data_IF_091989689228
#
_entry.id   IF_091989689228
#
_cell.length_a   1.000
_cell.length_b   1.000
_cell.length_c   1.000
_cell.angle_alpha   90.00
_cell.angle_beta   90.00
_cell.angle_gamma   90.00
#
_symmetry.space_group_name_H-M   'P 1'
#
loop_
_entity.id
_entity.type
_entity.pdbx_description
1 polymer ?
#
# COMPACT_ATOMS: atom_id res chain seq x y z
N UNK A 1 23.92 7.98 9.38
CA UNK A 1 23.65 6.82 8.68
C UNK A 1 22.45 6.64 8.65
N UNK A 2 21.87 6.46 7.25
CA UNK A 2 20.94 6.56 6.77
C UNK A 2 19.97 4.83 7.59
N UNK A 3 18.92 5.00 8.50
CA UNK A 3 18.27 3.73 9.08
C UNK A 3 18.20 2.99 7.84
N UNK A 4 18.96 1.38 8.00
CA UNK A 4 18.89 0.56 6.87
C UNK A 4 17.44 -0.05 6.77
N UNK A 5 16.44 0.30 7.70
CA UNK A 5 14.57 -0.07 7.18
C UNK A 5 14.44 1.00 6.20
N UNK A 6 14.59 1.99 6.33
CA UNK A 6 13.73 3.08 5.22
C UNK A 6 14.68 2.72 4.34
N UNK A 7 15.92 2.31 3.88
CA UNK A 7 16.46 1.74 3.31
C UNK A 7 15.88 0.38 1.70
N UNK A 8 15.37 -0.66 2.88
CA UNK A 8 14.76 -1.17 2.37
C UNK A 8 13.12 -1.26 2.33
N UNK A 9 12.50 -0.30 2.91
CA UNK A 9 11.46 0.66 2.43
C UNK A 9 11.38 1.39 1.17
N UNK A 10 12.39 2.01 0.97
CA UNK A 10 12.49 2.89 -0.42
C UNK A 10 13.01 1.79 -1.32
N UNK A 11 13.89 0.69 -0.92
CA UNK A 11 13.97 -0.56 -2.59
C UNK A 11 12.78 -1.09 -2.53
N UNK A 12 11.51 -1.35 -1.58
CA UNK A 12 10.53 -1.95 -1.76
C UNK A 12 9.65 -1.65 -2.77
N UNK A 13 9.30 0.05 -2.60
CA UNK A 13 8.37 0.75 -2.76
C UNK A 13 9.25 1.01 -4.72
N UNK A 14 10.46 1.18 -4.57
CA UNK A 14 10.55 1.31 -6.31
C UNK A 14 11.43 0.29 -6.84
N UNK A 15 11.18 -0.88 -6.67
CA UNK A 15 11.15 -2.28 -7.46
C UNK A 15 9.95 -2.92 -7.44
N UNK A 16 8.99 -2.47 -6.68
CA UNK A 16 7.63 -3.09 -7.28
C UNK A 16 6.40 -1.52 -7.30
N UNK A 17 5.95 -1.93 -8.53
CA UNK A 17 4.63 -0.42 -8.99
C UNK A 17 3.83 -0.20 -7.70
N UNK A 18 3.26 -1.12 -7.04
CA UNK A 18 2.19 -1.04 -6.48
C UNK A 18 2.58 -1.72 -4.93
N UNK A 19 3.06 -0.86 -4.11
CA UNK A 19 2.91 -1.98 -2.52
C UNK A 19 2.02 -1.56 -1.24
N UNK A 20 1.82 -2.49 -0.95
CA UNK A 20 0.79 -1.98 0.24
C UNK A 20 1.19 -2.63 1.38
N UNK A 21 1.91 -1.75 2.61
CA UNK A 21 1.96 -2.31 3.84
C UNK A 21 0.88 -2.12 4.61
N UNK A 22 0.62 -3.34 4.90
CA UNK A 22 -0.45 -4.00 6.07
C UNK A 22 0.21 -5.17 7.25
N UNK A 23 -1.30 -5.08 7.52
CA UNK A 23 -0.92 -5.94 8.97
C UNK A 23 -1.64 -7.55 8.85
N UNK A 24 -0.90 -8.75 8.38
CA UNK A 24 -1.29 -9.81 7.73
C UNK A 24 -1.12 -9.57 6.72
N UNK A 25 -1.47 -10.57 5.36
CA UNK A 25 -1.02 -10.49 3.76
C UNK A 25 -2.72 -10.20 3.11
N UNK A 26 -2.19 -10.14 2.14
CA UNK A 26 -3.22 -9.93 1.14
C UNK A 26 -4.29 -10.94 1.71
N UNK A 27 -4.13 -12.16 1.47
CA UNK A 27 -4.78 -13.43 1.16
C UNK A 27 -5.36 -13.60 2.92
N UNK A 28 -4.59 -13.60 4.30
CA UNK A 28 -4.92 -13.14 5.09
C UNK A 28 -4.88 -12.23 6.35
N UNK A 29 -5.57 -11.23 5.73
CA UNK A 29 -5.73 -9.62 6.44
C UNK A 29 -5.75 -9.80 7.87
N UNK A 30 -4.87 -9.05 8.93
CA UNK A 30 -5.01 -9.48 10.67
C UNK A 30 -6.18 -8.03 10.98
N UNK A 31 -6.06 -7.26 10.13
CA UNK A 31 -7.00 -6.05 10.41
C UNK A 31 -8.11 -5.80 9.44
N UNK A 32 -8.78 -5.53 10.34
CA UNK A 32 -10.45 -4.58 8.81
C UNK A 32 -9.98 -3.92 8.18
N UNK A 33 -9.00 -2.87 8.36
CA UNK A 33 -8.36 -1.33 7.66
C UNK A 33 -7.50 -1.85 6.03
N UNK A 34 -6.89 -3.03 7.16
CA UNK A 34 -5.96 -3.67 5.48
C UNK A 34 -6.31 -4.48 4.95
N UNK A 35 -7.89 -4.83 5.62
CA UNK A 35 -8.83 -5.87 4.68
C UNK A 35 -9.70 -4.82 3.19
N UNK A 36 -9.72 -3.87 4.12
CA UNK A 36 -10.54 -2.97 3.42
C UNK A 36 -9.52 -2.79 1.85
N UNK A 37 -8.39 -2.20 2.13
CA UNK A 37 -8.03 -1.83 1.29
C UNK A 37 -7.32 -2.75 0.10
N UNK A 38 -6.97 -4.08 0.70
CA UNK A 38 -6.84 -5.52 -0.12
C UNK A 38 -8.26 -5.55 -0.71
N UNK A 39 -9.01 -5.06 -0.37
CA UNK A 39 -10.55 -5.67 -1.11
C UNK A 39 -10.82 -4.40 -2.39
N UNK A 40 -10.13 -3.01 -2.15
CA UNK A 40 -10.42 -1.92 -3.22
C UNK A 40 -9.56 -2.32 -4.18
N UNK A 41 -7.86 -3.15 -3.84
CA UNK A 41 -7.33 -3.02 -4.88
C UNK A 41 -7.40 -4.44 -5.85
N UNK A 42 -7.91 -5.20 -5.13
CA UNK A 42 -8.71 -6.25 -5.67
C UNK A 42 -9.87 -6.37 -7.02
N UNK A 43 -10.67 -5.68 -6.19
CA UNK A 43 -12.04 -4.75 -7.29
C UNK A 43 -11.49 -3.82 -8.24
N UNK A 44 -10.19 -3.22 -8.28
CA UNK A 44 -9.56 -3.07 -9.39
C UNK A 44 -9.09 -3.67 -10.34
N UNK A 45 -8.96 -5.08 -9.80
CA UNK A 45 -7.63 -5.60 -10.48
C UNK A 45 -6.19 -5.30 -10.22
N UNK A 46 -5.52 -4.81 -9.67
CA UNK A 46 -4.54 -3.92 -9.46
C UNK A 46 -3.97 -5.31 -8.58
N UNK A 47 -2.23 -5.76 -9.70
CA UNK A 47 -1.73 -6.66 -9.24
C UNK A 47 -0.96 -5.90 -8.31
N UNK A 48 -0.54 -5.98 -7.11
CA UNK A 48 0.18 -5.69 -5.99
C UNK A 48 1.52 -6.05 -5.04
N UNK A 49 2.24 -6.30 -4.16
CA UNK A 49 3.25 -6.68 -2.98
C UNK A 49 2.24 -6.16 -2.08
N UNK A 50 1.87 -7.28 -1.35
CA UNK A 50 1.54 -7.10 0.48
C UNK A 50 2.76 -7.06 1.38
N UNK A 51 3.35 -6.37 1.98
CA UNK A 51 4.29 -6.51 3.07
C UNK A 51 3.49 -5.99 4.03
N UNK A 52 3.75 -7.53 5.30
CA UNK A 52 3.16 -8.05 6.80
C UNK A 52 4.49 -7.04 7.32
N UNK A 53 3.91 -6.29 7.97
CA UNK A 53 4.25 -5.51 9.04
C UNK A 53 4.77 -5.56 10.26
N UNK A 54 3.68 -7.22 10.62
CA UNK A 54 3.64 -7.56 11.82
C UNK A 54 4.69 -8.80 12.27
N UNK A 55 5.28 -9.31 11.29
CA UNK A 55 6.61 -9.72 11.02
C UNK A 55 7.59 -9.03 11.28
N UNK A 56 7.95 -7.79 11.42
CA UNK A 56 9.03 -6.97 11.82
C UNK A 56 8.46 -5.74 12.40
N UNK A 57 8.90 -5.52 14.00
CA UNK A 57 8.56 -4.35 14.78
C UNK A 57 9.35 -2.83 14.32
N UNK A 58 10.47 -3.04 13.82
CA UNK A 58 11.37 -2.26 13.13
C UNK A 58 10.78 -1.42 11.73
N UNK A 59 10.45 -2.72 10.89
CA UNK A 59 9.66 -2.48 9.55
C UNK A 59 8.62 -1.19 9.75
N UNK A 60 7.74 -1.98 11.19
CA UNK A 60 5.97 -1.34 11.62
C UNK A 60 6.46 0.00 12.18
N UNK A 61 7.67 0.46 12.62
CA UNK A 61 8.06 1.90 13.43
C UNK A 61 8.55 2.68 11.91
N UNK A 62 9.67 2.15 11.06
CA UNK A 62 10.33 2.58 10.18
C UNK A 62 9.35 2.94 9.21
N UNK A 63 8.02 2.12 8.79
CA UNK A 63 7.44 2.51 7.17
C UNK A 63 6.81 4.04 7.93
N UNK A 64 6.18 3.84 9.04
CA UNK A 64 5.24 5.42 9.79
C UNK A 64 6.32 6.55 9.60
N UNK A 65 7.62 6.48 10.40
CA UNK A 65 8.53 7.38 10.02
C UNK A 65 9.14 7.77 8.69
N UNK A 66 9.02 6.57 7.69
CA UNK A 66 9.51 6.89 6.16
C UNK A 66 8.51 7.63 5.34
N UNK A 67 6.98 7.58 5.83
CA UNK A 67 6.03 8.43 4.72
C UNK A 67 5.81 9.54 5.83
N UNK A 68 6.07 9.79 7.01
CA UNK A 68 5.67 10.61 8.29
C UNK A 68 4.09 10.73 8.19
N UNK A 69 3.59 9.40 8.63
CA UNK A 69 1.98 9.19 8.47
C UNK A 69 1.69 8.00 9.68
N UNK A 70 1.41 7.86 10.68
CA UNK A 70 0.99 7.29 11.77
C UNK A 70 0.28 5.93 11.52
N UNK A 71 -0.69 5.63 10.82
CA UNK A 71 -1.40 4.63 10.44
C UNK A 71 -1.19 4.00 9.45
N UNK A 72 -1.50 2.93 9.59
CA UNK A 72 -1.67 1.32 8.96
C UNK A 72 -3.17 0.51 8.34
N UNK A 73 -3.05 0.38 7.26
CA UNK A 73 -2.39 0.20 6.18
C UNK A 73 -1.71 1.68 5.26
N UNK A 74 -0.59 1.32 4.79
CA UNK A 74 0.10 2.45 3.78
C UNK A 74 -0.16 2.12 2.51
N UNK A 75 -0.24 2.95 1.41
CA UNK A 75 -0.39 2.25 0.08
C UNK A 75 0.51 3.49 -0.32
N UNK A 76 1.73 2.67 -1.50
CA UNK A 76 2.39 3.49 -2.36
C UNK A 76 2.81 2.75 -3.91
N UNK A 77 2.51 4.09 -4.76
CA UNK A 77 2.38 3.68 -5.81
C UNK A 77 3.86 4.39 -6.54
N UNK A 78 4.49 3.63 -7.91
CA UNK A 78 5.24 3.95 -8.29
C UNK A 78 6.75 4.52 -7.29
N UNK A 79 6.78 4.43 -6.17
CA UNK A 79 7.53 4.63 -5.08
C UNK A 79 6.71 5.82 -4.26
N UNK A 80 6.07 6.23 -4.77
CA UNK A 80 5.25 7.50 -4.04
C UNK A 80 4.35 6.88 -2.74
N UNK A 81 3.98 7.64 -1.74
CA UNK A 81 2.95 7.75 -0.76
C UNK A 81 1.59 7.73 -1.28
N UNK A 82 0.78 7.05 -1.71
CA UNK A 82 -0.56 7.41 -1.37
C UNK A 82 -1.31 8.03 -0.26
N UNK A 83 -1.16 7.25 0.51
CA UNK A 83 -1.97 7.05 1.78
C UNK A 83 -2.36 6.24 2.57
N UNK A 84 -3.47 6.26 3.55
CA UNK A 84 -3.59 5.20 4.38
C UNK A 84 -5.19 5.02 3.93
N UNK A 85 -5.60 4.09 4.88
CA UNK A 85 -7.40 3.51 4.63
C UNK A 85 -7.87 3.83 4.52
N UNK A 86 -8.27 5.24 4.79
CA UNK A 86 -9.94 6.15 4.67
C UNK A 86 -9.26 6.83 3.42
N UNK A 87 -8.52 7.44 3.07
CA UNK A 87 -8.17 8.31 1.90
C UNK A 87 -7.98 6.90 0.99
N UNK A 88 -7.75 5.97 0.73
CA UNK A 88 -7.72 4.73 -0.43
C UNK A 88 -9.17 4.46 -0.88
N UNK A 89 -9.98 4.48 0.46
CA UNK A 89 -11.43 3.83 0.44
C UNK A 89 -12.21 5.73 -0.38
N UNK A 90 -11.92 6.78 0.30
CA UNK A 90 -12.45 8.21 -0.28
C UNK A 90 -12.41 7.54 -2.16
N UNK A 91 -10.87 7.21 -2.30
CA UNK A 91 -10.67 7.93 -3.53
C UNK A 91 -10.92 6.69 -4.43
N UNK A 92 -11.47 5.84 -3.89
CA UNK A 92 -11.76 4.37 -4.96
C UNK A 92 -13.34 4.94 -5.03
N UNK A 93 -14.22 5.50 -4.09
CA UNK A 93 -15.62 5.79 -4.04
C UNK A 93 -15.53 6.98 -5.03
N UNK A 94 -14.79 7.75 -5.29
CA UNK A 94 -14.55 9.33 -6.12
C UNK A 94 -14.20 9.04 -7.71
N UNK A 95 -13.46 7.23 -8.24
CA UNK A 95 -13.05 6.73 -8.99
C UNK A 95 -11.52 7.37 -9.25
N UNK A 96 -11.54 8.48 -8.16
CA UNK A 96 -9.70 9.18 -8.46
C UNK A 96 -8.75 8.17 -7.93
N UNK A 97 -8.78 7.12 -7.59
CA UNK A 97 -8.08 5.94 -7.52
C UNK A 97 -7.66 5.35 -8.46
N UNK A 98 -8.56 5.25 -9.39
CA UNK A 98 -8.74 4.74 -10.92
C UNK A 98 -8.25 5.08 -12.16
N UNK A 99 -8.13 6.53 -11.56
CA UNK A 99 -7.58 7.75 -12.53
C UNK A 99 -6.19 7.61 -12.24
N UNK A 100 -5.73 8.08 -11.20
CA UNK A 100 -4.02 7.72 -10.60
C UNK A 100 -3.49 6.55 -11.04
N UNK A 101 -4.28 5.90 -10.64
CA UNK A 101 -3.53 4.05 -11.27
C UNK A 101 -3.50 4.06 -12.86
N UNK A 102 -3.99 4.60 -13.79
CA UNK A 102 -4.17 4.66 -14.50
C UNK A 102 -3.15 5.47 -15.33
N UNK A 103 -2.99 6.52 -14.71
CA UNK A 103 -1.92 8.26 -14.98
C UNK A 103 -0.64 7.48 -14.95
N UNK A 104 -0.38 6.65 -14.16
CA UNK A 104 0.36 6.09 -12.97
C UNK A 104 1.00 4.91 -14.56
N UNK A 105 0.31 4.58 -15.34
CA UNK A 105 0.37 3.31 -16.30
C UNK A 105 0.68 1.91 -15.23
N UNK A 106 -0.36 1.96 -14.66
CA UNK A 106 -0.82 1.03 -13.84
C UNK A 106 -2.21 -0.08 -14.46
N UNK A 107 -1.82 -1.25 -14.90
CA UNK A 107 -2.94 -2.03 -15.29
C UNK A 107 -3.92 -2.92 -14.62
N UNK A 108 -5.35 -2.27 -14.65
CA UNK A 108 -6.44 -2.22 -13.86
C UNK A 108 -6.97 -3.37 -14.69
N UNK A 109 -7.37 -4.74 -14.31
CA UNK A 109 -8.46 -5.80 -14.54
C UNK A 109 -9.62 -5.82 -13.66
N UNK A 110 -10.69 -5.35 -13.71
CA UNK A 110 -11.68 -5.24 -12.79
C UNK A 110 -12.31 -6.66 -13.22
N UNK A 111 -12.64 -7.28 -12.22
CA UNK A 111 -13.22 -8.86 -12.51
C UNK A 111 -15.22 -8.19 -13.04
N UNK A 112 -14.84 -8.57 -14.27
CA UNK A 112 -16.70 -8.34 -14.49
C UNK A 112 -17.65 -8.80 -14.10
#
# INVERSE_FOLDING_TARGET
MENPVHEAIRKEVTTNDVVLYMKGSPVFPQCGFSAAVVQVLTHLGVRFKGVDVLTDPGLRQGVKEFSNWPTIPQLYVKGEFVGGCDIIREMYQTGELSEMLNTSGIELQPQA
#
